data_IF_169663183968
#
_entry.id   IF_169663183968
#
_cell.length_a   1.000
_cell.length_b   1.000
_cell.length_c   1.000
_cell.angle_alpha   90.00
_cell.angle_beta   90.00
_cell.angle_gamma   90.00
#
_symmetry.space_group_name_H-M   'P 1'
#
loop_
_entity.id
_entity.type
_entity.pdbx_description
1 polymer ?
#
# COMPACT_ATOMS: atom_id res chain seq x y z
N UNK A 1 1.38 -14.44 7.34
CA UNK A 1 0.02 -14.93 7.57
C UNK A 1 -0.41 -13.70 8.50
N UNK A 2 -2.08 -13.30 8.35
CA UNK A 2 -2.84 -12.42 9.36
C UNK A 2 -3.66 -13.39 9.66
N UNK A 3 -3.88 -13.55 11.30
CA UNK A 3 -4.80 -14.27 11.74
C UNK A 3 -4.96 -15.97 10.93
N UNK A 4 -6.04 -16.32 10.60
CA UNK A 4 -6.62 -16.81 9.52
C UNK A 4 -6.25 -17.03 7.99
N UNK A 5 -5.90 -15.88 7.89
CA UNK A 5 -5.67 -15.41 6.24
C UNK A 5 -4.04 -15.70 5.73
N UNK A 6 -3.93 -16.57 4.86
CA UNK A 6 -3.11 -17.20 4.09
C UNK A 6 -2.73 -17.00 2.75
N UNK A 7 -1.32 -16.21 2.62
CA UNK A 7 -0.72 -15.89 1.47
C UNK A 7 0.31 -16.83 0.54
N UNK A 8 0.60 -16.84 -0.12
CA UNK A 8 1.29 -18.44 -0.92
C UNK A 8 2.32 -17.19 -2.12
N UNK A 9 3.35 -16.73 -2.37
CA UNK A 9 3.31 -16.73 -3.78
C UNK A 9 4.77 -16.69 -4.09
N UNK A 10 4.53 -17.30 -5.20
CA UNK A 10 5.78 -18.08 -6.41
C UNK A 10 6.82 -16.94 -7.54
N UNK A 11 7.55 -17.03 -7.64
CA UNK A 11 7.86 -16.11 -8.88
C UNK A 11 8.23 -17.71 -10.03
N UNK A 12 7.78 -16.94 -11.64
CA UNK A 12 7.78 -17.79 -12.30
C UNK A 12 8.27 -16.94 -13.64
N UNK A 13 8.95 -17.50 -14.82
CA UNK A 13 8.92 -16.78 -16.11
C UNK A 13 8.06 -17.24 -16.81
N UNK A 14 8.07 -16.67 -17.86
CA UNK A 14 6.74 -17.43 -19.19
C UNK A 14 7.54 -18.83 -20.13
N UNK A 15 8.41 -19.54 -19.35
CA UNK A 15 8.87 -20.27 -19.88
C UNK A 15 7.37 -21.56 -19.90
N UNK A 16 7.10 -22.57 -20.43
CA UNK A 16 6.00 -23.34 -20.26
C UNK A 16 5.80 -24.51 -19.14
N UNK A 17 7.16 -24.84 -18.59
CA UNK A 17 7.73 -25.55 -17.79
C UNK A 17 7.97 -24.83 -16.36
N UNK A 18 8.24 -24.01 -16.89
CA UNK A 18 8.13 -22.80 -15.56
C UNK A 18 7.01 -22.41 -14.62
N UNK A 19 6.41 -22.27 -15.59
CA UNK A 19 4.44 -22.10 -15.10
C UNK A 19 4.25 -23.49 -14.31
N UNK A 20 4.49 -24.42 -15.23
CA UNK A 20 3.57 -25.81 -14.94
C UNK A 20 4.06 -26.08 -13.29
N UNK A 21 5.78 -26.31 -13.22
CA UNK A 21 6.23 -26.43 -11.73
C UNK A 21 5.85 -24.97 -10.52
N UNK A 22 5.64 -23.37 -11.04
CA UNK A 22 4.88 -22.88 -10.17
C UNK A 22 3.44 -23.26 -9.69
N UNK A 23 2.58 -23.69 -10.49
CA UNK A 23 1.50 -24.11 -10.56
C UNK A 23 1.53 -25.32 -9.71
N UNK A 24 2.50 -26.57 -9.73
CA UNK A 24 2.54 -27.38 -8.94
C UNK A 24 2.90 -27.40 -7.55
N UNK A 25 4.43 -26.32 -7.27
CA UNK A 25 4.17 -25.76 -5.97
C UNK A 25 3.51 -25.43 -5.26
N UNK A 26 2.59 -24.74 -6.30
CA UNK A 26 1.61 -24.09 -5.00
C UNK A 26 1.07 -24.84 -4.71
N UNK A 27 0.04 -26.50 -5.48
CA UNK A 27 -0.73 -27.40 -5.44
C UNK A 27 0.13 -28.06 -4.28
N UNK A 28 1.19 -27.91 -3.91
CA UNK A 28 1.81 -29.27 -3.15
C UNK A 28 1.48 -28.45 -1.41
N UNK A 29 2.24 -27.00 -1.78
CA UNK A 29 2.07 -26.25 -1.02
C UNK A 29 0.70 -25.73 0.02
N UNK A 30 -0.29 -25.77 -1.04
CA UNK A 30 -1.92 -26.05 -0.15
C UNK A 30 -2.34 -27.41 0.21
N UNK A 31 -1.71 -28.15 -0.09
CA UNK A 31 -2.13 -29.94 -0.27
C UNK A 31 -1.94 -29.77 1.46
N UNK A 32 -0.07 -29.16 1.41
CA UNK A 32 0.45 -29.03 2.80
C UNK A 32 -0.07 -28.46 4.39
N UNK A 33 -0.62 -27.26 3.76
CA UNK A 33 -1.32 -26.52 4.08
C UNK A 33 -2.78 -27.14 5.06
N UNK A 34 -3.69 -28.18 3.48
CA UNK A 34 -4.76 -28.49 4.00
C UNK A 34 -4.35 -29.70 5.46
N UNK A 35 -3.36 -30.35 4.99
CA UNK A 35 -3.21 -31.39 5.54
C UNK A 35 -2.65 -31.01 7.29
N UNK A 36 -2.32 -29.84 7.45
CA UNK A 36 -1.83 -29.21 8.68
C UNK A 36 -3.15 -28.60 9.38
N UNK A 37 -4.10 -27.94 8.35
CA UNK A 37 -5.48 -27.80 9.18
C UNK A 37 -6.13 -28.75 9.46
N UNK A 38 -6.15 -30.17 8.68
CA UNK A 38 -6.46 -31.29 8.98
C UNK A 38 -6.35 -31.80 10.66
N UNK A 39 -5.14 -31.82 10.58
CA UNK A 39 -4.49 -32.23 11.36
C UNK A 39 -4.34 -31.53 13.31
N UNK A 40 -5.30 -30.28 12.76
CA UNK A 40 -5.28 -29.37 13.82
C UNK A 40 -7.27 -29.01 13.58
N UNK A 41 -7.59 -30.07 13.48
CA UNK A 41 -9.59 -30.25 13.11
C UNK A 41 -9.92 -28.52 12.88
N UNK A 42 -8.79 -27.77 12.26
CA UNK A 42 -9.77 -27.33 10.80
C UNK A 42 -9.71 -27.31 9.49
N UNK A 43 -10.56 -26.37 8.89
CA UNK A 43 -10.90 -26.76 7.74
C UNK A 43 -10.40 -26.05 6.40
N UNK A 44 -9.80 -25.74 5.53
CA UNK A 44 -9.45 -25.01 4.77
C UNK A 44 -10.67 -25.00 3.52
N UNK A 45 -10.88 -23.49 3.76
CA UNK A 45 -12.10 -23.22 2.82
C UNK A 45 -11.75 -23.04 0.94
N UNK A 46 -11.83 -23.76 0.56
CA UNK A 46 -11.15 -24.11 -1.35
C UNK A 46 -11.80 -23.16 -1.62
N UNK A 47 -13.70 -22.95 -1.47
CA UNK A 47 -14.11 -22.07 -2.14
C UNK A 47 -13.67 -20.30 -2.03
N UNK A 48 -12.92 -20.09 -1.02
CA UNK A 48 -12.67 -19.07 -0.43
C UNK A 48 -11.07 -18.33 -1.22
N UNK A 49 -10.82 -19.22 -1.58
CA UNK A 49 -9.15 -19.61 -2.34
C UNK A 49 -9.29 -18.79 -2.88
N UNK A 50 -8.59 -17.88 -3.83
CA UNK A 50 -8.22 -17.00 -4.55
C UNK A 50 -7.04 -17.51 -5.31
N UNK A 51 -6.84 -17.13 -6.71
CA UNK A 51 -5.73 -17.39 -7.48
C UNK A 51 -5.64 -16.34 -8.23
N UNK A 52 -4.51 -15.42 -8.47
CA UNK A 52 -3.82 -14.23 -9.11
C UNK A 52 -2.80 -14.16 -9.45
N UNK A 53 -2.72 -14.17 -10.95
CA UNK A 53 -1.15 -13.68 -11.58
C UNK A 53 -0.72 -12.18 -12.04
N UNK A 54 0.08 -11.99 -11.41
CA UNK A 54 0.74 -10.65 -10.98
C UNK A 54 1.52 -10.05 -12.24
N UNK A 55 1.94 -9.39 -13.38
CA UNK A 55 2.61 -9.02 -14.30
C UNK A 55 2.25 -7.42 -15.30
N UNK A 56 3.32 -7.44 -16.68
CA UNK A 56 2.85 -7.02 -17.55
C UNK A 56 1.68 -7.42 -18.75
N UNK A 57 0.45 -6.25 -18.58
CA UNK A 57 -0.25 -7.42 -19.59
C UNK A 57 0.08 -7.85 -20.66
N UNK A 58 0.93 -7.69 -21.63
CA UNK A 58 1.44 -8.37 -22.89
C UNK A 58 2.31 -10.07 -22.22
N UNK A 59 2.62 -10.21 -20.56
CA UNK A 59 3.09 -11.38 -20.09
C UNK A 59 1.81 -12.43 -20.08
N UNK A 60 0.61 -11.10 -19.48
CA UNK A 60 -0.84 -12.10 -18.78
C UNK A 60 -0.92 -12.73 -20.09
N UNK A 61 -1.21 -12.03 -21.00
CA UNK A 61 -1.70 -12.62 -22.63
C UNK A 61 -1.48 -13.60 -22.85
N UNK A 62 0.35 -13.51 -22.90
CA UNK A 62 1.09 -15.03 -22.85
C UNK A 62 0.75 -15.54 -22.02
N UNK A 63 0.77 -15.46 -20.98
CA UNK A 63 0.04 -16.76 -20.06
C UNK A 63 -0.97 -17.21 -19.98
N UNK A 64 -2.34 -16.60 -20.61
CA UNK A 64 -3.82 -16.86 -20.59
C UNK A 64 -3.84 -17.86 -22.05
N UNK A 65 -2.99 -18.13 -22.20
CA UNK A 65 -2.91 -19.38 -23.81
C UNK A 65 -1.89 -20.33 -22.80
N UNK A 66 -1.84 -20.78 -21.45
CA UNK A 66 -0.88 -21.60 -20.85
C UNK A 66 -1.77 -22.42 -19.82
N UNK A 67 -1.85 -23.40 -19.57
CA UNK A 67 -2.31 -23.65 -18.39
C UNK A 67 -1.85 -23.44 -17.16
N UNK A 68 -2.77 -22.44 -16.07
CA UNK A 68 -2.61 -22.02 -15.10
C UNK A 68 -3.25 -21.73 -14.05
N UNK A 69 -4.07 -22.84 -14.24
CA UNK A 69 -4.66 -23.16 -12.54
C UNK A 69 -4.06 -24.01 -11.81
N UNK A 70 -4.84 -23.45 -10.63
CA UNK A 70 -4.12 -24.67 -9.61
C UNK A 70 -5.18 -25.64 -8.69
N UNK A 71 -5.15 -26.91 -8.67
CA UNK A 71 -5.95 -27.78 -7.63
C UNK A 71 -5.79 -27.52 -5.94
N UNK A 72 -6.72 -26.95 -5.60
CA UNK A 72 -6.81 -26.90 -3.85
C UNK A 72 -7.84 -28.02 -3.64
N UNK A 73 -7.79 -29.02 -2.82
CA UNK A 73 -8.74 -30.32 -2.37
C UNK A 73 -9.10 -30.73 -3.70
N UNK A 74 -10.53 -30.93 -3.96
CA UNK A 74 -11.22 -31.46 -5.08
C UNK A 74 -11.36 -30.01 -6.13
N UNK A 75 -10.95 -28.94 -5.61
CA UNK A 75 -11.44 -27.31 -6.78
C UNK A 75 -10.08 -27.16 -7.50
N UNK A 76 -10.78 -26.95 -9.00
CA UNK A 76 -10.05 -26.18 -10.05
C UNK A 76 -10.63 -24.81 -9.33
N UNK A 77 -8.77 -24.08 -9.23
CA UNK A 77 -9.02 -22.86 -8.74
C UNK A 77 -8.71 -22.10 -10.25
N UNK A 78 -9.74 -20.90 -10.68
CA UNK A 78 -9.38 -20.37 -11.35
C UNK A 78 -8.93 -19.02 -11.23
N UNK A 79 -7.50 -18.54 -12.40
CA UNK A 79 -7.01 -17.52 -12.00
C UNK A 79 -8.37 -16.05 -12.19
N UNK A 80 -8.12 -15.28 -11.13
CA UNK A 80 -8.51 -13.65 -11.26
C UNK A 80 -8.04 -12.69 -11.44
N UNK A 81 -8.47 -11.66 -12.60
CA UNK A 81 -7.82 -10.67 -12.78
C UNK A 81 -7.56 -9.52 -11.46
N UNK A 82 -9.02 -9.53 -10.48
CA UNK A 82 -8.66 -8.79 -9.43
C UNK A 82 -8.85 -9.49 -7.87
N UNK A 83 -7.74 -9.67 -7.22
CA UNK A 83 -7.91 -10.29 -6.23
C UNK A 83 -8.52 -8.96 -4.58
N UNK A 84 -9.09 -9.46 -3.18
CA UNK A 84 -9.12 -8.83 -2.43
C UNK A 84 -8.07 -9.37 -1.14
N UNK A 85 -7.20 -8.55 -1.05
CA UNK A 85 -5.79 -9.06 -0.13
C UNK A 85 -6.23 -8.10 0.96
N UNK A 86 -6.68 -8.51 2.40
CA UNK A 86 -6.58 -7.83 3.69
C UNK A 86 -7.44 -6.18 3.48
N UNK A 87 -8.64 -6.43 2.56
CA UNK A 87 -9.34 -5.31 2.20
C UNK A 87 -8.58 -4.43 0.81
N UNK A 88 -7.57 -4.36 0.43
CA UNK A 88 -7.21 -4.20 -0.69
C UNK A 88 -7.18 -4.76 -1.97
N UNK A 89 -7.79 -4.04 -3.39
CA UNK A 89 -8.19 -4.35 -4.04
C UNK A 89 -7.01 -4.81 -5.23
N UNK A 90 -6.24 -5.79 -5.84
CA UNK A 90 -4.88 -6.28 -5.91
C UNK A 90 -5.54 -6.28 -8.00
N UNK A 91 -5.49 -5.61 -8.77
CA UNK A 91 -5.75 -6.16 -10.19
C UNK A 91 -4.33 -7.01 -10.21
N UNK A 92 -4.54 -7.73 -11.97
CA UNK A 92 -3.45 -8.58 -12.37
C UNK A 92 -2.54 -7.58 -12.49
N UNK A 93 -2.21 -6.11 -13.48
CA UNK A 93 -1.40 -4.96 -13.62
C UNK A 93 -1.16 -4.18 -12.59
N UNK A 94 -1.47 -4.87 -10.79
CA UNK A 94 -1.16 -3.93 -9.93
C UNK A 94 -1.48 -2.25 -10.19
N UNK A 95 -2.40 -2.29 -11.20
CA UNK A 95 -2.57 -0.68 -11.49
C UNK A 95 -3.36 0.07 -10.47
N UNK A 96 -3.96 -0.52 -9.77
CA UNK A 96 -4.58 0.16 -7.88
C UNK A 96 -5.66 0.86 -8.58
N UNK A 97 -6.22 1.19 -10.06
CA UNK A 97 -7.50 1.39 -10.41
C UNK A 97 -8.87 1.65 -9.40
N UNK A 98 -8.84 -0.11 -9.62
CA UNK A 98 -9.94 -0.56 -8.93
C UNK A 98 -9.96 0.20 -7.71
N UNK A 99 -8.90 -0.52 -6.96
CA UNK A 99 -8.87 -0.14 -5.10
C UNK A 99 -9.29 1.67 -5.01
N UNK A 100 -8.40 2.37 -5.89
CA UNK A 100 -8.41 3.48 -5.79
C UNK A 100 -10.43 4.33 -6.33
N UNK A 101 -10.83 3.35 -6.90
CA UNK A 101 -12.27 3.88 -7.82
C UNK A 101 -13.60 3.62 -6.50
N UNK A 102 -13.04 1.97 -5.98
CA UNK A 102 -13.97 1.78 -4.97
C UNK A 102 -13.87 2.34 -3.70
N UNK A 103 -12.51 2.65 -3.64
CA UNK A 103 -12.28 3.37 -2.09
C UNK A 103 -13.06 5.12 -2.41
N UNK A 104 -12.46 5.70 -3.54
CA UNK A 104 -13.23 7.31 -3.57
C UNK A 104 -14.96 7.08 -3.56
N UNK A 105 -15.55 6.04 -4.13
CA UNK A 105 -17.11 5.63 -4.21
C UNK A 105 -17.67 5.54 -2.79
N UNK A 106 -16.55 4.68 -1.67
CA UNK A 106 -17.33 4.16 -0.88
C UNK A 106 -17.16 5.98 0.21
N UNK A 107 -16.43 6.68 0.14
CA UNK A 107 -15.78 7.83 0.43
C UNK A 107 -16.88 8.87 0.30
N UNK A 108 -17.09 8.93 -0.81
CA UNK A 108 -18.42 9.73 -1.63
C UNK A 108 -19.64 9.43 -1.15
N UNK A 109 -20.02 8.06 -0.93
CA UNK A 109 -21.03 7.51 -0.30
C UNK A 109 -21.38 8.45 1.10
N UNK A 110 -20.60 7.99 2.29
CA UNK A 110 -20.39 8.39 3.17
C UNK A 110 -20.34 9.97 3.00
N UNK A 111 -19.84 10.82 2.79
CA UNK A 111 -19.66 12.25 2.53
C UNK A 111 -21.22 12.71 2.32
N UNK A 112 -22.10 11.55 1.58
CA UNK A 112 -23.59 12.43 0.83
C UNK A 112 -24.08 12.17 2.32
N UNK A 113 -24.01 10.90 3.13
CA UNK A 113 -24.83 10.84 4.53
C UNK A 113 -24.84 11.64 5.06
N UNK A 114 -23.08 11.94 5.68
CA UNK A 114 -22.49 13.14 6.59
C UNK A 114 -22.95 14.43 6.18
N UNK A 115 -23.30 14.59 4.86
CA UNK A 115 -24.32 16.14 4.56
C UNK A 115 -25.67 16.21 5.46
N UNK A 116 -25.95 15.21 5.12
CA UNK A 116 -27.10 15.45 5.50
C UNK A 116 -27.42 15.60 7.19
N UNK A 117 -26.47 15.37 8.13
CA UNK A 117 -26.60 15.22 9.43
C UNK A 117 -26.02 16.92 9.90
N UNK A 118 -25.54 17.28 9.26
CA UNK A 118 -23.51 17.76 9.28
C UNK A 118 -24.53 19.44 9.81
N UNK A 119 -25.93 19.57 9.67
CA UNK A 119 -26.33 20.96 10.34
C UNK A 119 -26.90 20.74 11.98
N UNK A 120 -26.98 19.60 11.48
CA UNK A 120 -27.23 18.86 13.57
C UNK A 120 -26.55 18.50 14.35
N UNK A 121 -25.25 17.93 13.84
CA UNK A 121 -24.10 17.71 14.51
C UNK A 121 -22.75 18.92 14.64
N UNK A 122 -23.24 20.13 14.43
CA UNK A 122 -21.95 21.07 14.37
C UNK A 122 -20.37 20.83 13.73
N UNK A 123 -19.46 21.45 13.72
CA UNK A 123 -18.17 21.20 13.00
C UNK A 123 -17.48 20.67 13.49
N UNK A 124 -17.41 20.15 14.87
CA UNK A 124 -16.13 19.77 15.62
C UNK A 124 -16.98 17.50 15.47
N UNK A 125 -17.64 17.63 15.45
CA UNK A 125 -18.20 16.26 15.35
C UNK A 125 -18.76 16.03 13.83
N UNK A 126 -18.52 16.92 12.87
CA UNK A 126 -18.95 15.85 11.39
C UNK A 126 -17.15 15.76 11.07
N UNK A 127 -16.04 17.02 11.84
CA UNK A 127 -14.79 16.44 11.43
C UNK A 127 -14.25 15.06 12.38
N UNK A 128 -14.72 15.29 12.83
CA UNK A 128 -14.43 13.43 13.90
C UNK A 128 -15.21 12.45 12.96
N UNK A 129 -16.50 12.67 12.35
CA UNK A 129 -17.07 11.59 11.71
C UNK A 129 -16.71 11.58 10.21
N UNK A 130 -16.14 12.34 10.09
CA UNK A 130 -15.12 12.73 8.45
C UNK A 130 -14.11 11.85 9.19
N UNK A 131 -13.32 12.42 9.70
CA UNK A 131 -12.18 11.20 10.08
C UNK A 131 -11.96 9.33 10.39
N UNK A 132 -13.13 9.37 11.10
CA UNK A 132 -13.64 7.95 10.79
C UNK A 132 -13.91 7.37 10.13
N UNK A 133 -14.65 7.69 8.88
CA UNK A 133 -15.81 7.28 7.82
C UNK A 133 -14.87 7.30 6.80
N UNK A 134 -13.99 8.39 6.26
CA UNK A 134 -13.34 9.01 5.36
C UNK A 134 -11.87 8.55 5.23
N UNK A 135 -11.32 9.50 5.97
CA UNK A 135 -10.08 9.54 5.62
C UNK A 135 -9.28 8.49 6.75
N UNK A 136 -10.02 6.78 7.23
CA UNK A 136 -9.26 6.50 7.69
C UNK A 136 -9.05 5.52 6.89
N UNK A 137 -9.97 5.18 5.62
CA UNK A 137 -10.41 4.54 4.30
C UNK A 137 -9.21 5.06 3.41
N UNK A 138 -9.24 6.53 3.26
CA UNK A 138 -7.83 7.02 2.48
C UNK A 138 -6.78 6.43 3.12
N UNK A 139 -6.71 6.71 3.95
CA UNK A 139 -5.52 6.25 4.64
C UNK A 139 -4.81 4.18 5.03
N UNK A 140 -5.85 4.02 4.96
CA UNK A 140 -5.76 2.17 5.23
C UNK A 140 -5.15 1.72 3.54
N UNK A 141 -3.97 1.34 4.00
CA UNK A 141 -3.03 0.67 2.45
C UNK A 141 -2.74 1.89 1.66
N UNK A 142 -2.77 3.07 2.25
CA UNK A 142 -1.99 4.00 1.23
C UNK A 142 -0.38 3.69 0.92
N UNK A 143 0.06 3.12 1.55
CA UNK A 143 1.47 2.78 1.47
C UNK A 143 1.63 2.30 -0.60
N UNK A 144 1.07 1.20 -0.72
CA UNK A 144 0.52 0.30 -1.82
C UNK A 144 0.33 1.45 -3.04
N UNK A 145 -0.04 2.48 -2.66
CA UNK A 145 -0.18 3.66 -3.98
C UNK A 145 0.98 4.45 -4.24
N UNK A 146 2.32 3.88 -3.87
CA UNK A 146 3.39 4.62 -3.53
C UNK A 146 3.60 4.67 -5.43
N UNK A 147 4.51 5.71 -5.53
CA UNK A 147 4.50 5.75 -7.35
C UNK A 147 3.76 6.03 -8.44
N UNK A 148 2.63 6.13 -8.20
CA UNK A 148 1.79 5.72 -9.03
C UNK A 148 1.32 7.42 -9.68
N UNK A 149 0.60 7.29 -10.88
CA UNK A 149 0.49 8.51 -11.62
C UNK A 149 -0.58 9.29 -10.61
N UNK A 150 -0.56 10.75 -10.61
CA UNK A 150 -1.32 11.92 -10.19
C UNK A 150 -2.72 11.01 -10.49
N UNK A 151 -2.71 10.92 -11.99
CA UNK A 151 -4.12 11.20 -12.50
C UNK A 151 -5.01 9.58 -12.04
N UNK A 152 -4.10 8.47 -11.38
CA UNK A 152 -4.51 7.35 -10.47
C UNK A 152 -5.18 7.91 -9.38
N UNK A 153 -4.12 8.46 -8.82
CA UNK A 153 -4.40 8.90 -7.40
C UNK A 153 -5.54 10.34 -7.23
N UNK A 154 -6.14 11.02 -8.07
CA UNK A 154 -6.52 11.98 -8.25
C UNK A 154 -8.01 11.94 -8.00
N UNK A 155 -8.83 10.73 -7.64
CA UNK A 155 -9.69 10.55 -7.29
C UNK A 155 -10.11 10.77 -5.94
N UNK A 156 -9.10 9.95 -5.18
CA UNK A 156 -8.53 10.15 -3.43
C UNK A 156 -8.51 11.53 -2.63
N UNK A 157 -7.86 12.59 -3.78
CA UNK A 157 -7.42 13.63 -3.86
C UNK A 157 -8.90 14.44 -3.44
N UNK A 158 -10.07 14.33 -5.03
CA UNK A 158 -11.30 15.09 -4.71
C UNK A 158 -11.63 14.54 -3.92
N UNK A 159 -12.47 13.23 -2.90
CA UNK A 159 -12.34 13.13 -1.78
C UNK A 159 -12.52 13.72 -0.73
N UNK A 160 -10.59 14.00 -0.24
CA UNK A 160 -10.51 14.90 0.58
C UNK A 160 -10.67 16.35 0.73
N UNK A 161 -10.61 16.68 -0.72
CA UNK A 161 -10.94 17.98 -1.03
C UNK A 161 -12.41 18.39 -0.45
N UNK A 162 -13.29 17.34 -1.36
CA UNK A 162 -15.10 17.45 -0.58
C UNK A 162 -15.18 16.80 0.81
N UNK A 163 -14.48 16.44 1.46
CA UNK A 163 -14.18 16.31 2.62
C UNK A 163 -13.99 17.55 3.50
N UNK A 164 -13.11 18.19 3.01
CA UNK A 164 -13.00 19.38 3.67
C UNK A 164 -13.88 20.65 3.88
N UNK A 165 -14.22 20.81 2.01
CA UNK A 165 -15.53 21.16 2.05
C UNK A 165 -16.88 21.28 3.12
N UNK A 166 -16.81 19.72 3.40
CA UNK A 166 -18.30 19.70 4.29
C UNK A 166 -17.81 20.46 5.56
N UNK A 167 -16.33 20.30 6.28
CA UNK A 167 -16.26 20.48 7.60
C UNK A 167 -16.31 21.76 7.65
N UNK A 168 -15.42 22.73 6.51
CA UNK A 168 -15.53 24.14 6.61
C UNK A 168 -16.52 25.41 5.84
N UNK A 169 -18.08 24.38 5.30
CA UNK A 169 -18.87 24.77 4.73
C UNK A 169 -18.68 25.76 3.66
N UNK A 170 -17.60 25.05 2.52
CA UNK A 170 -16.89 25.67 1.73
C UNK A 170 -18.01 25.50 0.48
N UNK A 171 -18.40 26.45 -0.53
CA UNK A 171 -18.85 26.51 -1.40
C UNK A 171 -17.83 25.28 -3.16
N UNK A 172 -18.40 24.96 -3.86
CA UNK A 172 -17.92 24.16 -4.72
C UNK A 172 -16.99 24.96 -5.64
N UNK A 173 -17.04 25.72 -5.56
CA UNK A 173 -15.72 27.24 -6.18
C UNK A 173 -15.01 27.36 -5.59
N UNK A 174 -14.93 27.86 -4.32
CA UNK A 174 -14.13 28.00 -3.48
C UNK A 174 -12.56 26.96 -3.38
N UNK A 175 -11.32 27.60 -3.31
CA UNK A 175 -10.34 27.39 -2.96
C UNK A 175 -10.04 26.33 -1.89
N UNK A 176 -9.63 25.29 -1.65
CA UNK A 176 -9.54 23.82 -0.95
C UNK A 176 -8.33 23.95 -0.30
N UNK A 177 -7.53 25.17 -0.17
CA UNK A 177 -5.65 24.65 -0.12
C UNK A 177 -5.69 25.06 1.38
N UNK A 178 -6.73 26.67 1.69
CA UNK A 178 -6.34 27.05 2.55
C UNK A 178 -7.33 26.25 3.86
N UNK A 179 -8.17 25.21 3.50
CA UNK A 179 -8.89 24.53 4.40
C UNK A 179 -8.24 23.49 4.98
N UNK A 180 -7.29 22.87 3.83
CA UNK A 180 -6.25 21.41 4.26
C UNK A 180 -5.57 21.28 5.28
N UNK A 181 -5.11 23.79 4.91
CA UNK A 181 -4.08 23.86 6.05
C UNK A 181 -4.66 24.07 7.31
N UNK A 182 -5.66 24.68 7.19
CA UNK A 182 -6.58 24.60 8.36
C UNK A 182 -6.55 23.74 9.22
N UNK A 183 -7.02 22.54 8.60
CA UNK A 183 -7.90 21.06 9.22
C UNK A 183 -6.15 20.58 9.36
N UNK A 184 -5.02 21.12 8.97
CA UNK A 184 -3.81 20.28 9.10
C UNK A 184 -3.60 18.94 8.44
N UNK A 185 -3.89 19.03 7.24
CA UNK A 185 -4.43 17.95 6.32
C UNK A 185 -3.33 17.82 5.13
N UNK A 186 -2.62 16.61 5.31
CA UNK A 186 -1.85 16.62 4.14
C UNK A 186 -2.16 16.02 2.75
N UNK A 187 -2.02 16.65 1.91
CA UNK A 187 -2.64 15.87 0.43
C UNK A 187 -2.01 14.44 0.70
N UNK A 188 -3.05 13.93 -0.55
CA UNK A 188 -2.83 12.08 -1.08
C UNK A 188 -1.68 12.13 -1.16
N UNK A 189 -1.37 12.48 -1.92
CA UNK A 189 0.37 12.02 -2.44
C UNK A 189 1.06 11.88 -0.88
N UNK A 190 1.21 13.20 -0.44
CA UNK A 190 2.35 13.35 1.08
C UNK A 190 1.59 12.21 1.91
N UNK A 191 0.19 12.15 2.15
CA UNK A 191 -0.07 11.07 3.03
C UNK A 191 0.50 9.79 2.72
N UNK A 192 0.56 9.71 1.53
CA UNK A 192 1.67 7.75 1.11
C UNK A 192 2.76 8.29 1.34
N UNK A 193 3.65 9.12 1.26
CA UNK A 193 4.71 9.69 1.51
C UNK A 193 5.61 9.08 2.88
N UNK A 194 4.43 10.23 3.80
CA UNK A 194 4.32 10.36 5.62
C UNK A 194 4.01 8.48 6.21
N UNK A 195 3.67 7.60 5.14
CA UNK A 195 3.16 6.82 5.52
C UNK A 195 4.89 5.71 5.34
N UNK A 196 5.58 5.99 4.30
CA UNK A 196 6.58 5.29 3.97
C UNK A 196 7.75 5.63 4.90
N UNK A 197 7.90 7.12 4.55
CA UNK A 197 8.84 7.66 5.90
C UNK A 197 8.78 7.21 7.28
N UNK A 198 7.33 7.08 8.11
CA UNK A 198 7.23 6.75 8.95
C UNK A 198 7.55 4.71 9.08
N UNK A 199 7.00 3.93 8.08
CA UNK A 199 7.98 2.81 8.26
C UNK A 199 9.36 2.48 8.06
N UNK A 200 9.74 3.31 7.28
CA UNK A 200 11.41 3.54 7.03
C UNK A 200 12.19 4.18 8.39
N UNK A 201 11.31 5.30 9.40
CA UNK A 201 12.00 5.67 10.49
C UNK A 201 12.18 4.34 11.80
N UNK A 202 10.77 3.54 11.45
CA UNK A 202 10.86 2.70 12.88
C UNK A 202 11.59 0.92 11.92
N UNK A 203 12.38 1.02 10.74
CA UNK A 203 13.55 0.18 10.38
C UNK A 203 14.61 1.06 11.22
N UNK A 204 14.77 2.14 10.67
CA UNK A 204 16.07 3.12 10.82
C UNK A 204 16.49 2.91 12.79
N UNK A 205 14.78 2.55 13.59
CA UNK A 205 15.65 2.82 14.74
C UNK A 205 15.19 1.74 15.22
N UNK A 206 15.09 0.65 14.40
CA UNK A 206 15.16 -0.73 14.64
C UNK A 206 13.80 -1.38 15.38
N UNK A 207 12.80 -0.40 15.46
CA UNK A 207 11.23 -0.74 15.71
C UNK A 207 10.53 -1.34 15.07
N UNK A 208 10.77 -2.32 14.27
CA UNK A 208 10.07 -2.95 12.95
C UNK A 208 10.26 -4.71 13.45
N UNK A 209 9.67 -5.60 12.79
CA UNK A 209 9.34 -6.75 12.69
C UNK A 209 10.75 -6.90 11.57
N UNK A 210 11.47 -8.13 11.64
CA UNK A 210 12.29 -8.78 11.21
C UNK A 210 12.22 -8.89 9.37
N UNK A 211 11.01 -9.04 8.98
CA UNK A 211 10.23 -9.36 7.49
C UNK A 211 10.53 -7.75 6.80
N UNK A 212 10.51 -6.69 7.96
CA UNK A 212 10.30 -5.37 6.92
C UNK A 212 11.90 -4.62 7.30
N UNK A 213 12.47 -5.20 7.94
CA UNK A 213 13.83 -4.24 7.93
C UNK A 213 14.60 -5.41 6.52
N UNK A 214 14.43 -6.47 6.64
CA UNK A 214 15.25 -7.23 5.40
C UNK A 214 14.85 -6.90 3.93
N UNK A 215 13.78 -5.76 3.87
CA UNK A 215 13.75 -5.76 2.19
C UNK A 215 14.40 -4.55 1.75
N UNK A 216 14.92 -3.79 3.12
CA UNK A 216 15.92 -2.27 2.31
C UNK A 216 17.03 -2.69 3.29
N UNK A 217 17.88 -2.08 2.38
CA UNK A 217 19.15 -2.32 2.78
C UNK A 217 20.08 -0.81 3.13
N UNK A 218 20.72 -0.55 4.28
CA UNK A 218 21.55 0.78 4.43
C UNK A 218 22.43 0.71 3.59
N UNK A 219 23.04 2.07 3.50
CA UNK A 219 24.06 2.69 2.56
C UNK A 219 25.54 2.04 3.34
N UNK A 220 25.64 2.47 4.59
CA UNK A 220 26.46 2.25 5.82
C UNK A 220 26.70 0.77 5.92
N UNK A 221 25.86 -0.28 5.33
CA UNK A 221 26.03 -1.43 5.82
C UNK A 221 26.70 -1.97 4.39
N UNK A 222 27.38 -1.31 3.56
CA UNK A 222 27.71 -2.05 1.97
C UNK A 222 29.43 -1.90 2.40
N UNK A 223 29.98 -2.77 2.26
CA UNK A 223 31.55 -3.28 2.96
C UNK A 223 32.31 -2.53 1.79
N UNK A 224 32.12 -2.85 0.30
CA UNK A 224 32.47 -1.72 -0.56
C UNK A 224 32.86 -0.01 -0.51
N UNK A 225 32.30 0.44 0.37
CA UNK A 225 32.04 1.88 0.75
C UNK A 225 32.66 2.08 2.70
N UNK A 226 33.37 1.16 3.12
CA UNK A 226 34.10 1.20 3.96
C UNK A 226 35.36 2.47 4.14
N UNK A 227 34.88 3.19 4.77
CA UNK A 227 36.12 4.25 4.65
C UNK A 227 35.91 5.76 3.65
N UNK A 228 35.05 5.68 3.22
CA UNK A 228 34.32 6.66 2.20
C UNK A 228 33.37 7.99 3.07
N UNK A 229 33.45 9.42 2.96
CA UNK A 229 32.63 10.27 3.42
C UNK A 229 31.17 10.29 3.92
N UNK A 230 30.60 8.85 2.36
CA UNK A 230 29.89 8.72 1.60
C UNK A 230 28.94 7.62 2.97
N UNK A 231 29.77 6.78 3.67
CA UNK A 231 29.72 5.75 4.81
C UNK A 231 28.43 5.92 5.92
N UNK A 232 28.92 7.44 6.29
CA UNK A 232 28.00 7.85 7.25
C UNK A 232 26.88 8.89 7.72
N UNK A 233 26.21 7.72 5.69
CA UNK A 233 24.70 8.40 5.93
C UNK A 233 24.08 7.49 6.26
N UNK A 234 22.73 8.35 7.24
CA UNK A 234 21.54 7.79 7.23
C UNK A 234 20.30 7.03 6.21
N UNK A 235 21.01 7.16 4.57
CA UNK A 235 20.53 6.57 3.40
C UNK A 235 20.24 5.09 3.52
N UNK A 236 19.33 5.19 2.48
CA UNK A 236 19.38 3.44 2.22
C UNK A 236 19.43 3.25 0.46
N UNK A 237 19.81 2.05 0.17
CA UNK A 237 19.77 1.97 -0.80
C UNK A 237 18.78 1.79 -1.90
N UNK A 238 18.60 2.42 -2.62
CA UNK A 238 17.54 1.86 -4.11
C UNK A 238 17.73 0.64 -5.25
N UNK A 239 17.65 0.12 -4.55
CA UNK A 239 18.10 -1.10 -5.61
C UNK A 239 17.76 -0.66 -7.52
N UNK A 240 18.58 -1.44 -8.21
CA UNK A 240 18.18 -1.10 -9.81
C UNK A 240 16.39 -1.99 -9.89
N UNK A 241 15.92 -1.00 -10.51
CA UNK A 241 14.75 -1.77 -10.84
C UNK A 241 14.22 -0.53 -12.51
N UNK A 242 13.99 -1.85 -13.37
CA UNK A 242 13.62 -1.31 -14.73
C UNK A 242 12.31 -1.47 -15.02
N UNK A 243 11.55 -1.46 -14.35
CA UNK A 243 10.17 -1.99 -13.92
C UNK A 243 9.45 -0.99 -13.33
N UNK A 244 7.75 -0.26 -14.03
CA UNK A 244 7.17 0.66 -13.27
C UNK A 244 6.97 -0.21 -11.54
N UNK A 245 6.42 -1.13 -11.98
CA UNK A 245 5.78 -1.99 -11.07
C UNK A 245 6.77 -2.21 -9.72
N UNK A 246 8.05 -2.03 -10.08
CA UNK A 246 9.05 -2.97 -9.23
C UNK A 246 9.65 -1.62 -8.54
N UNK A 247 9.40 -0.06 -9.41
CA UNK A 247 9.88 1.21 -8.68
C UNK A 247 8.69 1.46 -7.80
N UNK A 248 7.12 0.87 -7.60
CA UNK A 248 6.60 0.68 -6.49
C UNK A 248 6.54 -0.57 -5.26
N UNK A 249 7.56 -1.37 -5.53
CA UNK A 249 7.87 -2.40 -4.20
C UNK A 249 8.21 -0.93 -2.73
N UNK A 250 7.93 -1.57 -1.93
CA UNK A 250 8.64 -1.08 -0.82
C UNK A 250 10.08 -0.96 -0.76
N UNK A 251 10.93 -2.06 -1.11
CA UNK A 251 12.18 -2.00 -1.33
C UNK A 251 12.90 -0.70 -2.02
N UNK A 252 11.84 -0.09 -3.14
CA UNK A 252 12.54 1.25 -3.74
C UNK A 252 11.65 2.32 -3.00
N UNK A 253 10.55 2.41 -3.04
CA UNK A 253 9.33 3.56 -2.81
C UNK A 253 10.20 3.98 -1.34
N UNK A 254 10.16 3.18 -0.72
CA UNK A 254 10.73 3.43 0.84
C UNK A 254 12.00 4.02 0.87
N UNK A 255 13.05 3.52 0.54
CA UNK A 255 14.52 4.10 0.48
C UNK A 255 14.37 5.28 -0.49
N UNK A 256 13.60 5.33 -2.03
CA UNK A 256 13.52 6.74 -1.98
C UNK A 256 12.96 8.06 -1.36
N UNK A 257 11.79 7.74 -0.64
CA UNK A 257 11.05 8.72 0.43
C UNK A 257 11.72 9.02 1.14
N UNK A 258 12.64 8.19 1.83
CA UNK A 258 13.63 8.76 3.20
C UNK A 258 14.60 9.39 2.52
N UNK A 259 15.47 9.05 1.54
CA UNK A 259 16.43 9.49 1.05
C UNK A 259 16.54 11.47 0.57
N UNK A 260 15.02 11.57 0.45
CA UNK A 260 14.46 12.84 0.30
C UNK A 260 14.18 14.11 1.21
N UNK A 261 14.29 13.25 2.54
CA UNK A 261 14.25 13.83 3.60
C UNK A 261 15.03 14.41 3.85
N UNK A 262 15.64 16.02 4.68
CA UNK A 262 16.12 16.79 4.94
C UNK A 262 16.92 15.79 6.31
N UNK A 263 18.10 15.83 6.05
CA UNK A 263 19.27 15.05 7.42
C UNK A 263 18.56 15.63 8.95
N UNK A 264 18.52 16.59 9.25
CA UNK A 264 17.41 16.95 10.54
C UNK A 264 16.24 15.53 10.81
N UNK A 265 15.65 15.12 9.72
CA UNK A 265 14.35 14.30 10.27
C UNK A 265 15.52 12.64 10.68
N UNK A 266 16.19 12.66 9.83
CA UNK A 266 17.04 11.69 9.95
C UNK A 266 17.52 10.95 11.35
N UNK A 267 18.05 12.23 12.32
CA UNK A 267 18.49 12.17 13.52
C UNK A 267 17.46 11.81 14.78
N UNK A 268 16.49 12.03 14.45
CA UNK A 268 15.02 12.12 15.75
C UNK A 268 15.20 10.57 15.90
N UNK A 269 15.47 10.28 17.03
CA UNK A 269 15.11 8.94 17.28
C UNK A 269 13.66 8.77 18.14
N UNK A 270 13.22 9.90 18.84
CA UNK A 270 11.68 9.24 19.15
C UNK A 270 10.82 9.54 17.84
N UNK A 271 9.73 8.35 18.02
CA UNK A 271 9.01 8.10 17.03
C UNK A 271 7.46 9.69 16.59
N UNK A 272 7.05 9.79 18.07
CA UNK A 272 6.38 10.85 17.73
C UNK A 272 6.66 12.21 17.57
N UNK A 273 7.90 12.89 17.94
CA UNK A 273 8.65 13.71 17.74
C UNK A 273 9.00 13.62 16.07
N UNK A 274 9.46 12.75 14.89
CA UNK A 274 9.95 12.31 14.10
C UNK A 274 8.12 12.47 13.27
N UNK A 275 7.12 12.02 13.70
CA UNK A 275 6.04 12.10 12.59
C UNK A 275 5.47 13.54 13.07
N UNK A 276 5.79 13.88 14.00
CA UNK A 276 5.51 15.87 14.48
C UNK A 276 5.82 16.43 13.21
N UNK A 277 7.41 16.48 13.07
CA UNK A 277 8.36 17.03 12.17
C UNK A 277 8.07 16.60 10.70
N UNK A 278 8.21 15.42 10.49
CA UNK A 278 7.61 14.94 9.21
C UNK A 278 6.41 15.94 8.69
N UNK A 279 5.30 15.63 9.54
CA UNK A 279 4.10 16.32 9.29
C UNK A 279 4.07 17.49 8.67
N UNK A 280 4.98 18.27 9.67
CA UNK A 280 5.34 19.99 9.34
C UNK A 280 5.54 20.26 8.05
N UNK A 281 7.24 19.38 7.87
CA UNK A 281 7.89 19.68 6.87
C UNK A 281 6.94 19.17 4.99
N UNK A 282 6.27 17.96 5.35
CA UNK A 282 4.70 18.19 4.21
C UNK A 282 4.18 19.33 4.06
N UNK A 283 3.94 19.90 5.04
CA UNK A 283 2.70 20.82 5.08
C UNK A 283 3.36 22.43 4.79
N UNK A 284 4.76 22.36 4.95
CA UNK A 284 5.59 23.34 4.54
C UNK A 284 5.62 22.97 2.52
N UNK A 285 5.58 21.97 2.14
CA UNK A 285 5.68 21.77 0.85
C UNK A 285 4.62 22.11 -0.10
N UNK A 286 3.64 22.83 0.39
CA UNK A 286 1.99 22.74 -0.09
C UNK A 286 1.90 23.98 -0.10
#
# INVERSE_FOLDING_TARGET
MYADDKQIYVDTTLDKDDVNNACQRLHDCTADVSAWCASRRLQLNETKTELAWFGKPSRLEKLAAMNHTVTVGSSVIEPKDVVRDLGVMLDSGLSMKQHVAKTASTCFYQLRRLRQVRHLVGQELTTQLVHAFVLSRIDYGNSTLAGLPKSTIAPLQRVQNAAARLIMNLRIRDHVTPALRQLHWLPVHHRVNFKLCTMMHAIHTGQCPAYLSDTVQAVADNPTRAGLRSADTAAYRKPKCNTAIGQRAFSFAGPLAWNALPSALHDIADRRQFRKRLKTHYLSLN
#
